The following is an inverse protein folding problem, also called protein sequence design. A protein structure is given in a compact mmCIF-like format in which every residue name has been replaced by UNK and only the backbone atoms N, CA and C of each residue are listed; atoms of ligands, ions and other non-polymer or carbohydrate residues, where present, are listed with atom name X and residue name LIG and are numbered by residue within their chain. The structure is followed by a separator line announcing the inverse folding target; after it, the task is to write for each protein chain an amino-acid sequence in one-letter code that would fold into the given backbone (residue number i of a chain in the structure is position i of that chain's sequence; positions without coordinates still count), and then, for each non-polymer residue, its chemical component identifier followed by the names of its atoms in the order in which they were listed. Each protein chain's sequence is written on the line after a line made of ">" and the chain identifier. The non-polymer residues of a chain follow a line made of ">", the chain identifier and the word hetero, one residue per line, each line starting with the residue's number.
data_IF_248253719051
#
_entry.id   IF_248253719051
#
_cell.length_a   1.000
_cell.length_b   1.000
_cell.length_c   1.000
_cell.angle_alpha   90.00
_cell.angle_beta   90.00
_cell.angle_gamma   90.00
#
_symmetry.space_group_name_H-M   'P 1'
#
loop_
_entity.id
_entity.type
_entity.pdbx_description
1 polymer ?
#
# COMPACT_ATOMS: atom_id res chain seq x y z
N UNK A 1 11.89 14.87 1.09
CA UNK A 1 11.84 14.22 0.27
C UNK A 1 10.37 13.56 0.97
N UNK A 2 9.58 13.77 -0.27
CA UNK A 2 8.14 12.88 0.07
C UNK A 2 7.83 12.00 -0.36
N UNK A 3 7.22 11.16 0.87
CA UNK A 3 6.78 9.97 0.92
C UNK A 3 5.56 9.89 0.32
N UNK A 4 5.62 8.45 -1.10
CA UNK A 4 4.21 8.36 -1.53
C UNK A 4 3.77 6.89 -0.70
N UNK A 5 2.00 6.80 -0.68
CA UNK A 5 1.71 5.94 0.13
C UNK A 5 0.60 5.47 -0.56
N UNK A 6 0.36 3.77 -0.80
CA UNK A 6 -0.88 3.32 -1.18
C UNK A 6 -1.37 2.31 -0.12
N UNK A 7 -2.42 2.57 0.06
CA UNK A 7 -3.34 1.22 0.75
C UNK A 7 -3.93 0.20 -0.07
N UNK A 8 -3.86 -0.74 -0.05
CA UNK A 8 -4.61 -1.76 -0.71
C UNK A 8 -5.09 -2.79 -0.16
N UNK A 9 -6.51 -3.48 -0.30
CA UNK A 9 -6.68 -4.67 0.06
C UNK A 9 -5.89 -6.00 0.14
N UNK A 10 -5.28 -6.54 0.58
CA UNK A 10 -4.57 -7.43 0.51
C UNK A 10 -4.79 -8.32 -0.25
N UNK A 11 -6.01 -9.17 -0.51
CA UNK A 11 -6.58 -9.71 -1.18
C UNK A 11 -6.86 -8.98 -2.98
N UNK A 12 -6.21 -7.55 -2.75
CA UNK A 12 -6.54 -7.25 -4.37
C UNK A 12 -5.03 -7.77 -5.17
N UNK A 13 -4.71 -8.47 -5.92
CA UNK A 13 -3.16 -8.95 -6.47
C UNK A 13 -3.61 -7.98 -7.48
N UNK A 14 -3.93 -7.30 -7.76
CA UNK A 14 -3.99 -6.18 -9.14
C UNK A 14 -3.49 -5.36 -8.80
N UNK A 15 -3.88 -4.54 -7.79
CA UNK A 15 -3.30 -3.11 -7.41
C UNK A 15 -1.94 -3.33 -6.69
N UNK A 16 -1.82 -4.53 -6.14
CA UNK A 16 -0.77 -5.16 -5.25
C UNK A 16 0.53 -5.21 -6.84
N UNK A 17 0.20 -5.58 -7.91
CA UNK A 17 1.47 -6.14 -8.81
C UNK A 17 1.28 -4.42 -9.42
N UNK A 18 0.57 -3.59 -9.59
CA UNK A 18 1.08 -2.22 -10.22
C UNK A 18 1.82 -1.25 -9.03
N UNK A 19 1.48 -1.29 -7.48
CA UNK A 19 2.28 -0.35 -6.53
C UNK A 19 3.71 -1.73 -6.74
N UNK A 20 4.14 -2.79 -6.72
CA UNK A 20 5.40 -3.29 -7.07
C UNK A 20 5.87 -2.72 -8.08
N UNK A 21 5.30 -2.84 -9.25
CA UNK A 21 5.94 -2.52 -10.41
C UNK A 21 6.07 -0.87 -10.34
N UNK A 22 5.34 -0.15 -9.71
CA UNK A 22 5.78 1.83 -9.61
C UNK A 22 7.16 1.47 -8.75
N UNK A 23 7.77 0.51 -8.18
CA UNK A 23 8.84 0.15 -7.08
C UNK A 23 8.64 0.64 -5.90
N UNK A 24 7.24 0.53 -5.98
CA UNK A 24 6.65 0.65 -4.10
C UNK A 24 6.85 -1.11 -3.55
N UNK A 25 7.24 -0.40 -2.15
CA UNK A 25 7.39 -1.55 -1.39
C UNK A 25 6.73 -1.47 -0.40
N UNK A 26 5.93 -3.25 0.56
CA UNK A 26 5.84 -2.96 1.32
C UNK A 26 6.27 -2.17 2.43
N UNK A 27 5.64 -1.76 3.88
CA UNK A 27 5.94 -1.31 4.69
C UNK A 27 4.92 -1.76 5.91
N UNK A 28 4.09 -2.64 5.89
CA UNK A 28 3.37 -2.97 6.37
C UNK A 28 1.43 -3.12 6.31
N UNK A 29 0.86 -3.28 7.48
CA UNK A 29 -0.73 -2.97 7.43
C UNK A 29 -1.19 -2.05 7.97
N UNK A 30 -2.71 -1.08 7.71
CA UNK A 30 -3.27 -0.44 8.20
C UNK A 30 -4.61 -1.00 8.14
N UNK A 31 -5.39 -0.69 10.22
CA UNK A 31 -6.52 -0.99 9.81
C UNK A 31 -7.10 0.59 10.09
N UNK A 32 -7.96 1.02 9.14
CA UNK A 32 -8.59 2.34 8.68
C UNK A 32 -9.61 2.59 9.54
N UNK A 33 -10.53 3.68 10.09
CA UNK A 33 -11.19 4.28 11.32
C UNK A 33 -12.86 3.67 10.53
N UNK A 34 -12.91 2.61 11.26
CA UNK A 34 -14.79 1.98 11.10
C UNK A 34 -14.43 0.46 9.98
N UNK A 35 -13.64 0.25 9.28
CA UNK A 35 -13.18 -1.13 8.69
C UNK A 35 -12.75 -2.10 10.03
N UNK A 36 -13.04 -3.42 9.66
CA UNK A 36 -13.30 -4.59 10.26
C UNK A 36 -11.59 -5.29 9.83
N UNK A 37 -11.07 -5.35 8.98
CA UNK A 37 -9.58 -5.82 8.53
C UNK A 37 -8.90 -4.81 8.04
N UNK A 38 -7.67 -4.83 8.44
CA UNK A 38 -6.71 -4.64 7.62
C UNK A 38 -6.23 -4.40 6.25
N UNK A 39 -5.89 -3.14 5.55
CA UNK A 39 -5.37 -2.70 4.37
C UNK A 39 -3.57 -3.25 4.32
N UNK A 40 -3.32 -3.80 3.10
CA UNK A 40 -1.76 -3.48 2.75
C UNK A 40 -1.19 -1.80 2.84
N UNK A 41 -0.02 -1.36 2.91
CA UNK A 41 0.64 -0.56 2.84
C UNK A 41 1.94 -0.88 2.12
N UNK A 42 1.57 -0.19 1.00
CA UNK A 42 3.02 -0.22 -0.10
C UNK A 42 3.30 1.32 -0.34
N UNK A 43 4.74 1.45 -0.23
CA UNK A 43 5.76 3.06 -0.13
C UNK A 43 6.58 3.32 -1.03
N UNK A 44 6.99 4.42 -1.12
CA UNK A 44 8.16 4.78 -2.18
C UNK A 44 8.64 6.51 -1.36
N UNK A 45 9.82 6.34 -2.04
CA UNK A 45 10.18 7.95 -1.98
C UNK A 45 10.02 8.35 -3.49
N UNK A 46 9.42 9.87 -3.65
CA UNK A 46 9.03 10.55 -4.37
C UNK A 46 10.57 11.31 -4.67
N UNK A 47 11.08 11.52 -5.58
CA UNK A 47 12.26 12.27 -6.58
C UNK A 47 11.61 13.62 -6.23
#
# INVERSE_FOLDING_TARGET
>A
MDRLIAVIEPDNSRSIRVAEKLGMKYDGEVLLDGYDHSDSVYACQRE
#
